data_IF_192325767311
#
_entry.id   IF_192325767311
#
_cell.length_a   1.000
_cell.length_b   1.000
_cell.length_c   1.000
_cell.angle_alpha   90.00
_cell.angle_beta   90.00
_cell.angle_gamma   90.00
#
_symmetry.space_group_name_H-M   'P 1'
#
loop_
_entity.id
_entity.type
_entity.pdbx_description
1 polymer ?
#
# COMPACT_ATOMS: atom_id res chain seq x y z
N UNK A 1 9.88 -8.06 -9.03
CA UNK A 1 12.01 -8.02 -8.88
C UNK A 1 11.38 -7.56 -7.55
N UNK A 2 11.03 -8.25 -6.41
CA UNK A 2 11.26 -7.54 -4.74
C UNK A 2 12.39 -8.79 -4.04
N UNK A 3 13.21 -7.59 -3.67
CA UNK A 3 14.22 -8.96 -3.05
C UNK A 3 13.87 -8.20 -1.28
N UNK A 4 13.41 -9.12 -0.21
CA UNK A 4 12.99 -8.63 0.80
C UNK A 4 14.06 -8.19 1.53
N UNK A 5 14.09 -7.30 2.57
CA UNK A 5 14.86 -6.40 2.93
C UNK A 5 15.34 -7.25 4.71
N UNK A 6 16.22 -7.13 5.03
CA UNK A 6 16.87 -7.67 6.19
C UNK A 6 15.66 -7.28 7.43
N UNK A 7 15.00 -7.83 8.21
CA UNK A 7 15.08 -7.67 9.69
C UNK A 7 14.90 -6.55 10.47
N UNK A 8 14.78 -5.87 10.99
CA UNK A 8 15.37 -4.76 11.77
C UNK A 8 16.43 -4.04 11.10
N UNK A 9 16.94 -3.66 9.35
CA UNK A 9 18.08 -3.13 9.15
C UNK A 9 17.25 -2.53 8.16
N UNK A 10 16.08 -2.08 8.04
CA UNK A 10 15.32 -1.44 7.05
C UNK A 10 15.61 -0.26 6.92
N UNK A 11 16.48 1.09 7.70
CA UNK A 11 17.01 2.02 7.61
C UNK A 11 18.68 1.79 6.93
N UNK A 12 18.87 0.69 6.75
CA UNK A 12 20.32 1.34 6.73
C UNK A 12 20.19 1.52 5.09
N UNK A 13 20.61 2.30 4.93
CA UNK A 13 20.98 3.18 3.26
C UNK A 13 22.03 2.77 2.84
N UNK A 14 23.22 2.67 3.52
CA UNK A 14 24.33 1.78 2.80
C UNK A 14 24.74 0.70 2.13
N UNK A 15 24.45 0.21 0.62
CA UNK A 15 24.75 -1.09 0.24
C UNK A 15 25.53 -2.20 0.87
N UNK A 16 26.56 -1.50 1.54
CA UNK A 16 27.77 -2.59 2.44
C UNK A 16 26.91 -2.94 3.88
N UNK A 17 25.95 -2.29 4.20
CA UNK A 17 25.65 -2.68 5.90
C UNK A 17 24.91 -3.89 5.52
N UNK A 18 23.98 -4.41 6.75
CA UNK A 18 23.42 -5.62 7.12
C UNK A 18 22.28 -6.05 5.71
N UNK A 19 21.63 -5.07 5.60
CA UNK A 19 20.49 -5.28 4.61
C UNK A 19 20.61 -6.19 2.81
N UNK A 20 20.46 -7.19 3.42
CA UNK A 20 20.61 -7.68 2.00
C UNK A 20 19.54 -7.63 0.96
N UNK A 21 18.48 -7.56 0.94
CA UNK A 21 18.05 -6.91 0.24
C UNK A 21 18.13 -5.56 -0.75
N UNK A 22 18.66 -4.75 -0.07
CA UNK A 22 19.29 -3.68 -0.11
C UNK A 22 20.34 -3.89 -1.11
N UNK A 23 20.95 -4.79 -0.49
CA UNK A 23 22.67 -4.59 -1.66
C UNK A 23 21.85 -5.60 -2.97
N UNK A 24 21.34 -6.74 -3.06
CA UNK A 24 20.83 -7.04 -4.07
C UNK A 24 19.98 -6.26 -4.92
N UNK A 25 19.36 -5.25 -4.57
CA UNK A 25 18.53 -4.20 -5.68
C UNK A 25 19.71 -3.41 -5.95
N UNK A 26 20.55 -3.06 -5.20
CA UNK A 26 21.77 -1.96 -5.43
C UNK A 26 23.00 -2.94 -6.65
N UNK A 27 23.28 -3.74 -6.52
CA UNK A 27 23.48 -5.19 -7.26
C UNK A 27 23.13 -5.33 -8.68
N UNK A 28 21.75 -4.73 -9.30
CA UNK A 28 20.88 -4.65 -10.45
C UNK A 28 21.35 -3.29 -11.41
N UNK A 29 21.62 -2.67 -10.28
CA UNK A 29 22.01 -0.98 -11.39
C UNK A 29 22.99 -0.40 -11.02
N UNK A 30 24.07 -1.30 -10.14
CA UNK A 30 25.60 -0.70 -10.47
C UNK A 30 26.17 -0.26 -11.71
N UNK A 31 26.96 0.96 -11.45
CA UNK A 31 27.50 1.18 -12.87
C UNK A 31 26.57 2.15 -13.79
N UNK A 32 25.35 2.44 -13.05
CA UNK A 32 24.36 3.15 -13.79
C UNK A 32 24.14 1.57 -14.69
N UNK A 33 23.72 0.66 -14.63
CA UNK A 33 23.39 -0.37 -15.38
C UNK A 33 22.02 0.16 -15.53
N UNK A 34 21.32 -0.10 -16.85
CA UNK A 34 19.67 0.01 -17.14
C UNK A 34 19.23 -1.55 -16.57
N UNK A 35 17.95 -0.77 -16.20
CA UNK A 35 17.56 -2.12 -15.13
C UNK A 35 15.49 -2.12 -15.74
N UNK A 36 15.31 -3.43 -16.17
CA UNK A 36 14.53 -3.65 -17.05
C UNK A 36 13.47 -3.82 -15.62
N UNK A 37 11.98 -3.52 -15.63
CA UNK A 37 10.50 -3.65 -15.16
C UNK A 37 9.95 -3.99 -15.79
N UNK A 38 9.01 -5.13 -14.79
CA UNK A 38 7.35 -5.43 -15.69
C UNK A 38 6.83 -5.35 -14.05
N UNK A 39 5.62 -4.54 -14.12
CA UNK A 39 4.82 -4.94 -12.78
C UNK A 39 3.55 -4.46 -13.10
N UNK A 40 2.03 -4.89 -12.66
CA UNK A 40 0.80 -4.27 -12.79
C UNK A 40 0.59 -2.81 -12.58
N UNK A 41 -0.16 -2.04 -12.80
CA UNK A 41 -0.35 -0.83 -12.86
C UNK A 41 -1.38 -0.86 -11.54
N UNK A 42 -0.83 -0.15 -10.48
CA UNK A 42 -1.44 -0.13 -9.02
C UNK A 42 -2.69 1.08 -9.06
N UNK A 43 -3.98 0.56 -10.09
CA UNK A 43 -4.95 1.59 -9.84
C UNK A 43 -6.37 1.09 -9.80
N UNK A 44 -7.19 0.89 -8.88
CA UNK A 44 -8.23 0.34 -7.99
C UNK A 44 -9.46 0.22 -9.59
N UNK A 45 -9.21 0.39 -10.35
CA UNK A 45 -10.03 -0.10 -12.01
C UNK A 45 -9.61 -1.32 -12.15
N UNK A 46 -8.41 -1.23 -12.12
CA UNK A 46 -7.59 -2.22 -12.90
C UNK A 46 -7.37 -3.88 -12.02
N UNK A 47 -7.94 -3.71 -10.78
CA UNK A 47 -8.37 -4.89 -9.86
C UNK A 47 -9.56 -5.54 -9.88
N UNK A 48 -10.08 -5.34 -10.86
CA UNK A 48 -11.74 -5.63 -10.81
C UNK A 48 -11.52 -7.21 -11.69
N UNK A 49 -12.07 -7.86 -11.88
CA UNK A 49 -12.26 -8.94 -12.83
C UNK A 49 -13.29 -8.80 -13.95
N UNK A 50 -13.56 -7.79 -14.56
CA UNK A 50 -14.90 -7.49 -15.45
C UNK A 50 -13.93 -6.72 -16.76
N UNK A 51 -13.58 -7.14 -17.91
CA UNK A 51 -13.20 -6.62 -19.02
C UNK A 51 -13.94 -4.95 -19.10
N UNK A 52 -12.72 -4.15 -19.33
CA UNK A 52 -13.45 -2.94 -20.48
C UNK A 52 -14.09 -3.44 -21.02
N UNK A 53 -15.62 -2.75 -21.48
CA UNK A 53 -16.22 -2.67 -22.93
C UNK A 53 -15.43 -2.27 -24.37
N UNK A 54 -15.57 -2.92 -24.99
CA UNK A 54 -15.10 -2.50 -26.40
C UNK A 54 -15.26 -1.11 -26.76
N UNK A 55 -14.25 -0.27 -27.62
CA UNK A 55 -14.92 1.36 -28.00
C UNK A 55 -14.85 2.28 -26.93
N UNK A 56 -14.33 1.59 -25.45
CA UNK A 56 -14.21 2.40 -24.22
C UNK A 56 -12.52 3.21 -24.88
N UNK A 57 -12.64 4.86 -24.66
CA UNK A 57 -11.05 5.37 -24.93
C UNK A 57 -10.71 5.43 -22.83
N UNK A 58 -9.13 4.85 -23.31
CA UNK A 58 -8.87 4.86 -21.91
C UNK A 58 -7.35 5.90 -21.84
N UNK A 59 -7.86 6.88 -20.53
CA UNK A 59 -6.43 7.55 -20.79
C UNK A 59 -5.66 7.44 -19.74
N UNK A 60 -4.57 6.65 -19.10
CA UNK A 60 -3.55 6.67 -18.08
C UNK A 60 -2.79 8.20 -18.25
N UNK A 61 -2.26 8.36 -17.03
CA UNK A 61 -1.60 9.65 -16.66
C UNK A 61 -0.80 9.26 -15.82
N UNK A 62 0.87 8.57 -15.73
CA UNK A 62 1.91 8.24 -14.78
C UNK A 62 2.02 9.87 -14.68
N UNK A 63 2.34 10.20 -13.37
CA UNK A 63 3.01 11.24 -12.75
C UNK A 63 4.45 10.12 -12.10
N UNK A 64 5.97 11.60 -12.17
CA UNK A 64 6.80 9.95 -11.70
C UNK A 64 7.05 10.95 -10.09
N UNK A 65 7.27 10.18 -9.43
CA UNK A 65 7.81 10.69 -8.00
C UNK A 65 9.50 11.56 -7.94
N UNK A 66 9.55 11.85 -7.12
CA UNK A 66 10.65 12.72 -6.84
C UNK A 66 12.07 11.38 -6.78
N UNK A 67 13.22 11.19 -6.97
CA UNK A 67 14.54 10.55 -7.46
C UNK A 67 14.88 10.66 -5.69
N UNK A 68 14.30 11.32 -4.43
CA UNK A 68 14.83 11.20 -3.21
C UNK A 68 13.66 10.26 -2.57
N UNK A 69 12.71 9.89 -3.07
CA UNK A 69 11.70 9.09 -2.85
C UNK A 69 11.67 7.87 -2.98
N UNK A 70 12.34 7.46 -4.69
CA UNK A 70 12.47 6.44 -5.21
C UNK A 70 13.49 5.17 -4.49
N UNK A 71 14.75 6.37 -4.46
CA UNK A 71 15.73 5.71 -4.49
C UNK A 71 16.08 5.63 -2.61
N UNK A 72 16.90 4.61 -2.16
CA UNK A 72 17.58 4.63 -0.94
C UNK A 72 19.04 4.77 -1.30
N UNK A 73 19.99 5.79 -1.10
CA UNK A 73 21.37 5.71 -1.03
C UNK A 73 21.99 6.65 0.73
N UNK A 74 23.07 6.38 0.71
CA UNK A 74 23.68 7.08 1.62
C UNK A 74 23.61 8.79 1.29
N UNK A 75 23.70 9.88 2.58
CA UNK A 75 23.78 11.33 2.39
C UNK A 75 24.33 11.83 1.55
N UNK A 76 24.40 12.74 0.68
CA UNK A 76 24.39 13.36 -0.17
C UNK A 76 24.87 13.01 -1.57
N UNK A 77 24.07 12.14 -1.78
CA UNK A 77 24.27 11.50 -3.44
C UNK A 77 23.23 11.99 -4.18
N UNK A 78 23.79 12.27 -5.56
CA UNK A 78 22.86 13.04 -6.10
C UNK A 78 22.61 12.52 -7.05
N UNK A 79 21.28 11.18 -7.68
CA UNK A 79 20.94 10.15 -8.44
C UNK A 79 19.86 11.18 -9.05
N UNK A 80 19.91 10.59 -10.39
CA UNK A 80 18.65 10.88 -11.18
C UNK A 80 18.41 9.73 -11.77
N UNK A 81 16.91 9.89 -11.82
CA UNK A 81 16.41 8.46 -12.32
C UNK A 81 15.77 8.93 -13.68
N UNK A 82 16.49 8.46 -14.79
CA UNK A 82 15.91 7.92 -16.39
C UNK A 82 14.81 7.21 -16.53
N UNK A 83 14.26 7.06 -17.41
CA UNK A 83 12.97 6.17 -18.06
C UNK A 83 13.48 6.37 -19.43
N UNK A 84 14.49 5.29 -19.50
CA UNK A 84 14.81 4.96 -21.39
C UNK A 84 13.28 4.84 -22.30
N UNK A 85 12.90 3.89 -21.94
CA UNK A 85 11.49 3.41 -22.19
C UNK A 85 10.52 2.85 -21.48
N UNK A 86 8.95 3.28 -21.76
CA UNK A 86 7.87 2.80 -21.40
C UNK A 86 6.86 2.21 -22.17
N UNK A 87 6.48 1.04 -22.20
CA UNK A 87 5.42 0.57 -22.48
C UNK A 87 4.26 0.19 -21.49
N UNK A 88 2.86 -0.39 -22.28
CA UNK A 88 1.90 -0.48 -21.67
C UNK A 88 1.46 -1.86 -22.28
N UNK A 89 1.82 -2.97 -21.79
CA UNK A 89 0.80 -4.21 -21.93
C UNK A 89 -0.41 -4.26 -21.61
N UNK A 90 -1.70 -4.51 -22.90
CA UNK A 90 -2.70 -4.50 -21.91
C UNK A 90 -2.98 -5.61 -22.74
N UNK A 91 -3.92 -6.81 -22.07
CA UNK A 91 -4.95 -7.59 -22.40
C UNK A 91 -5.82 -7.66 -23.43
N UNK A 92 -6.27 -8.12 -24.47
CA UNK A 92 -7.51 -7.82 -25.65
C UNK A 92 -7.84 -9.03 -25.40
N UNK A 93 -9.11 -8.98 -25.38
CA UNK A 93 -10.57 -10.32 -26.02
C UNK A 93 -10.42 -10.46 -27.10
N UNK A 94 -10.63 -11.77 -27.35
CA UNK A 94 -11.74 -11.68 -28.62
C UNK A 94 -12.77 -12.38 -28.22
N UNK A 95 -13.90 -11.82 -28.98
CA UNK A 95 -15.96 -12.30 -27.84
C UNK A 95 -16.38 -12.61 -29.29
N UNK A 96 -17.27 -13.51 -29.14
CA UNK A 96 -18.02 -14.09 -30.49
C UNK A 96 -18.96 -13.36 -30.73
N UNK A 97 -19.73 -12.77 -32.16
CA UNK A 97 -20.54 -11.76 -32.29
C UNK A 97 -21.98 -11.73 -31.71
N UNK A 98 -22.03 -12.89 -31.68
CA UNK A 98 -23.36 -13.02 -30.90
C UNK A 98 -23.33 -12.18 -29.21
N UNK A 99 -22.11 -12.54 -28.23
CA UNK A 99 -22.25 -11.56 -26.94
C UNK A 99 -21.70 -10.01 -27.54
N UNK A 100 -21.08 -9.73 -28.38
CA UNK A 100 -20.89 -8.70 -28.47
C UNK A 100 -22.44 -7.32 -29.21
N UNK A 101 -23.63 -8.70 -29.82
CA UNK A 101 -24.53 -8.07 -30.35
C UNK A 101 -25.38 -7.73 -29.08
N UNK A 102 -25.44 -8.78 -28.24
CA UNK A 102 -26.10 -9.05 -27.15
C UNK A 102 -25.55 -8.13 -25.91
N UNK A 103 -24.39 -7.19 -25.87
CA UNK A 103 -23.92 -6.71 -25.11
C UNK A 103 -24.67 -5.35 -26.08
N UNK A 104 -24.45 -4.87 -27.08
CA UNK A 104 -24.81 -3.72 -27.94
C UNK A 104 -26.09 -3.33 -27.41
N UNK A 105 -27.35 -4.87 -27.44
CA UNK A 105 -28.49 -4.43 -26.87
C UNK A 105 -28.74 -4.18 -26.01
N UNK A 106 -27.90 -4.60 -24.83
CA UNK A 106 -27.93 -4.25 -23.12
C UNK A 106 -27.92 -2.80 -23.21
N UNK A 107 -26.57 -2.62 -24.10
CA UNK A 107 -26.14 -0.98 -23.74
C UNK A 107 -27.35 -0.14 -23.75
N UNK A 108 -28.61 -0.17 -24.92
CA UNK A 108 -29.47 0.76 -24.84
C UNK A 108 -30.47 0.48 -24.35
N UNK A 109 -30.60 -0.65 -22.78
CA UNK A 109 -31.51 -0.62 -22.07
C UNK A 109 -30.81 0.00 -20.43
N UNK A 110 -29.52 -0.65 -20.23
CA UNK A 110 -28.90 -0.65 -18.96
C UNK A 110 -27.39 -0.17 -19.57
N UNK A 111 -26.83 0.89 -18.57
CA UNK A 111 -25.59 1.15 -18.50
C UNK A 111 -24.22 0.02 -17.83
N UNK A 112 -23.45 0.17 -18.64
CA UNK A 112 -22.28 -0.79 -17.69
C UNK A 112 -21.84 -0.55 -16.49
N UNK A 113 -21.70 -1.22 -15.43
CA UNK A 113 -21.40 -1.09 -13.93
C UNK A 113 -20.21 -1.93 -14.04
N UNK A 114 -19.04 -0.84 -13.62
CA UNK A 114 -17.97 -1.61 -12.80
C UNK A 114 -17.69 -1.51 -11.07
N UNK A 115 -17.85 -2.74 -10.70
CA UNK A 115 -17.58 -2.61 -9.12
C UNK A 115 -16.35 -2.34 -8.51
N UNK A 116 -16.05 -1.16 -7.75
CA UNK A 116 -14.26 -0.53 -7.97
C UNK A 116 -14.35 -0.65 -6.43
N UNK A 117 -13.33 -1.31 -5.60
CA UNK A 117 -13.12 -0.84 -4.05
C UNK A 117 -11.79 -0.10 -4.28
N UNK A 118 -11.90 0.72 -3.79
CA UNK A 118 -11.33 2.41 -3.37
C UNK A 118 -10.66 1.87 -2.71
N UNK A 119 -8.98 2.62 -2.87
CA UNK A 119 -7.90 3.06 -1.68
C UNK A 119 -7.67 4.54 -1.67
N UNK A 120 -8.30 5.33 -0.55
CA UNK A 120 -7.82 6.71 -0.19
C UNK A 120 -6.96 6.55 0.69
N UNK A 121 -5.89 7.21 0.53
CA UNK A 121 -5.11 7.69 1.59
C UNK A 121 -5.27 9.23 2.21
N UNK A 122 -5.53 9.24 3.61
CA UNK A 122 -5.06 10.44 4.68
C UNK A 122 -3.86 10.69 5.35
N UNK A 123 -3.14 11.96 5.18
CA UNK A 123 -2.17 12.18 6.24
C UNK A 123 -2.54 13.07 7.27
N UNK A 124 -2.09 12.68 7.98
CA UNK A 124 -1.92 13.70 9.63
C UNK A 124 -0.43 13.58 10.00
N UNK A 125 -0.67 15.37 10.50
CA UNK A 125 0.81 14.79 10.98
C UNK A 125 0.53 15.67 12.77
N UNK A 126 1.38 14.97 13.22
CA UNK A 126 1.35 15.04 14.84
C UNK A 126 2.84 15.06 15.36
N UNK A 127 2.73 16.80 16.01
CA UNK A 127 3.73 17.57 16.49
C UNK A 127 4.98 16.71 17.73
N UNK A 128 6.26 16.96 17.41
CA UNK A 128 7.22 15.90 18.34
C UNK A 128 6.80 16.50 20.05
N UNK A 129 6.85 15.61 20.72
CA UNK A 129 5.78 15.67 22.26
C UNK A 129 5.23 15.38 22.42
N UNK A 130 3.99 15.70 21.49
CA UNK A 130 2.42 15.43 21.57
C UNK A 130 2.45 13.17 21.88
N UNK A 131 1.71 13.04 22.97
CA UNK A 131 1.65 12.10 23.52
C UNK A 131 0.05 11.51 23.27
N UNK A 132 -0.89 12.49 22.73
CA UNK A 132 -2.17 12.03 22.23
C UNK A 132 -2.37 12.52 20.88
N UNK A 133 -3.13 11.60 20.16
CA UNK A 133 -3.85 12.36 18.57
C UNK A 133 -5.44 11.68 18.81
N UNK A 134 -5.52 12.78 18.42
CA UNK A 134 -7.57 12.22 17.98
C UNK A 134 -8.06 13.28 16.80
N UNK A 135 -8.75 12.22 15.95
CA UNK A 135 -9.37 13.05 14.55
C UNK A 135 -10.76 12.51 14.32
N UNK A 136 -11.26 13.22 14.56
CA UNK A 136 -12.37 13.42 13.85
C UNK A 136 -12.80 13.37 12.77
N UNK A 137 -14.12 12.52 12.32
CA UNK A 137 -14.62 12.89 10.95
C UNK A 137 -13.22 12.46 10.13
N UNK A 138 -12.61 11.34 10.10
CA UNK A 138 -11.70 10.88 9.22
C UNK A 138 -12.31 10.60 8.09
N UNK A 139 -13.37 10.08 7.68
CA UNK A 139 -13.80 10.09 6.64
C UNK A 139 -15.49 10.40 6.52
N UNK A 140 -15.72 11.04 5.83
CA UNK A 140 -17.08 11.81 5.41
C UNK A 140 -17.80 11.18 4.06
N UNK A 141 -18.85 10.28 4.60
CA UNK A 141 -19.34 9.66 3.39
C UNK A 141 -19.87 8.32 3.80
N UNK A 142 -18.98 7.82 2.55
CA UNK A 142 -18.82 6.13 2.35
C UNK A 142 -17.98 6.06 3.53
N UNK A 143 -18.13 4.84 4.53
CA UNK A 143 -17.09 4.05 5.43
C UNK A 143 -16.67 3.29 5.15
N UNK A 144 -15.17 3.04 5.24
CA UNK A 144 -14.27 2.01 4.66
C UNK A 144 -14.57 0.77 5.14
N UNK A 145 -14.15 -0.13 4.30
CA UNK A 145 -14.71 -1.27 4.46
C UNK A 145 -13.20 -1.83 5.41
N UNK A 146 -12.07 -1.34 5.29
CA UNK A 146 -10.80 -1.35 6.18
C UNK A 146 -10.07 -0.40 6.55
N UNK A 147 -9.18 0.03 7.22
CA UNK A 147 -7.87 0.71 7.59
C UNK A 147 -7.08 0.22 8.16
N UNK A 148 -6.32 1.20 7.54
CA UNK A 148 -5.01 0.92 7.86
C UNK A 148 -4.11 2.22 8.26
N UNK A 149 -2.84 1.69 9.84
CA UNK A 149 -2.65 3.13 9.85
C UNK A 149 -1.10 2.65 10.13
N UNK A 150 -0.36 3.49 9.22
CA UNK A 150 1.13 3.57 9.04
C UNK A 150 1.80 4.88 9.76
N UNK A 151 2.58 4.58 10.78
CA UNK A 151 2.97 5.82 11.16
C UNK A 151 4.58 6.34 10.11
N UNK A 152 5.24 6.99 9.93
CA UNK A 152 6.30 7.41 9.15
C UNK A 152 7.03 8.85 9.17
N UNK A 153 7.74 8.74 9.95
CA UNK A 153 8.55 10.04 10.13
C UNK A 153 8.63 11.18 8.98
N UNK A 154 8.36 12.15 9.21
CA UNK A 154 8.09 13.62 8.06
C UNK A 154 9.12 13.76 6.95
N UNK A 155 10.29 13.08 7.14
CA UNK A 155 11.38 13.48 6.66
C UNK A 155 11.40 11.91 5.33
N UNK A 156 11.24 10.89 6.38
CA UNK A 156 10.98 9.71 5.01
C UNK A 156 9.77 10.35 4.03
N UNK A 157 8.40 10.59 4.56
CA UNK A 157 7.58 10.92 3.96
C UNK A 157 7.50 11.86 3.08
N UNK A 158 7.96 12.96 3.27
CA UNK A 158 8.63 13.66 1.85
C UNK A 158 9.92 13.59 0.81
N UNK A 159 10.74 12.15 1.44
CA UNK A 159 11.69 12.14 0.74
C UNK A 159 12.74 12.20 1.27
N UNK A 160 13.92 11.37 1.18
CA UNK A 160 15.33 11.80 1.64
C UNK A 160 16.25 10.75 1.16
N UNK A 161 17.01 10.87 0.75
CA UNK A 161 17.89 9.79 0.13
C UNK A 161 18.39 8.40 1.04
N UNK A 162 19.02 9.47 2.36
CA UNK A 162 19.25 8.69 3.82
C UNK A 162 17.60 8.11 4.87
N UNK A 163 16.65 8.19 4.08
CA UNK A 163 15.65 8.06 4.99
C UNK A 163 14.44 6.78 4.16
N UNK A 164 14.14 5.76 4.38
CA UNK A 164 13.24 4.66 3.98
C UNK A 164 11.91 4.96 4.20
N UNK A 165 10.92 6.04 3.12
CA UNK A 165 9.49 5.67 3.18
C UNK A 165 8.48 4.58 3.60
N UNK A 166 8.89 3.31 3.03
CA UNK A 166 8.35 2.06 3.08
C UNK A 166 8.82 1.47 4.69
N UNK A 167 9.26 2.22 5.43
CA UNK A 167 9.82 1.59 7.07
C UNK A 167 8.35 2.22 7.92
N UNK A 168 7.49 1.76 7.92
CA UNK A 168 6.60 2.14 9.44
C UNK A 168 6.80 2.07 10.44
N UNK A 169 7.22 2.73 11.19
CA UNK A 169 7.41 2.71 13.00
C UNK A 169 5.98 2.57 13.51
N UNK A 170 6.51 1.84 14.83
CA UNK A 170 5.42 1.88 15.99
C UNK A 170 5.60 3.13 16.70
N UNK A 171 6.66 4.06 16.71
CA UNK A 171 6.60 5.20 17.91
C UNK A 171 6.34 4.73 19.08
N UNK A 172 6.29 3.45 19.25
CA UNK A 172 5.93 3.22 21.28
C UNK A 172 4.17 3.48 21.12
N UNK A 173 3.68 3.20 20.27
CA UNK A 173 1.76 3.52 20.40
C UNK A 173 1.24 2.17 21.43
N UNK A 174 0.99 3.23 22.69
CA UNK A 174 0.60 2.19 23.75
C UNK A 174 -1.14 2.14 23.80
N UNK A 175 -1.96 3.08 22.99
CA UNK A 175 -3.20 3.05 23.24
C UNK A 175 -3.75 3.61 21.66
N UNK A 176 -4.70 2.24 21.72
CA UNK A 176 -5.50 2.92 19.88
C UNK A 176 -7.07 2.51 20.35
N UNK A 177 -8.07 2.97 19.75
CA UNK A 177 -9.16 3.67 19.55
C UNK A 177 -9.42 3.67 17.94
N UNK A 178 -10.97 3.00 17.86
CA UNK A 178 -11.01 3.17 16.58
C UNK A 178 -12.98 3.48 16.42
N UNK A 179 -13.27 4.58 16.12
CA UNK A 179 -14.87 4.80 16.48
C UNK A 179 -15.92 5.49 15.46
N UNK A 180 -17.13 4.52 15.49
CA UNK A 180 -18.14 4.84 14.11
C UNK A 180 -19.04 5.56 14.83
N UNK A 181 -19.37 6.74 14.84
CA UNK A 181 -20.70 7.39 15.18
C UNK A 181 -20.78 6.86 16.76
N UNK A 182 -19.32 7.55 17.52
CA UNK A 182 -19.62 7.51 18.82
C UNK A 182 -19.06 6.38 19.57
N UNK A 183 -19.38 5.45 18.54
CA UNK A 183 -19.70 3.80 19.04
C UNK A 183 -18.16 3.13 18.99
N UNK A 184 -17.14 2.65 19.67
CA UNK A 184 -16.02 1.79 19.64
C UNK A 184 -16.29 0.35 18.38
N UNK A 185 -15.39 0.53 17.69
CA UNK A 185 -15.63 -0.87 16.66
C UNK A 185 -15.27 -1.66 17.26
N UNK A 186 -14.09 -2.19 18.44
CA UNK A 186 -13.34 -3.09 19.10
C UNK A 186 -14.12 -2.66 20.69
N UNK A 187 -14.69 -3.81 21.10
CA UNK A 187 -15.17 -3.23 22.77
C UNK A 187 -13.73 -3.31 23.62
N UNK A 188 -12.88 -3.64 23.31
CA UNK A 188 -11.70 -3.22 23.68
C UNK A 188 -10.74 -2.43 23.00
N UNK A 189 -10.08 -1.34 23.40
CA UNK A 189 -9.38 -0.56 22.23
C UNK A 189 -7.90 -1.28 22.29
N UNK A 190 -7.10 -1.25 21.62
CA UNK A 190 -5.78 -2.13 21.32
C UNK A 190 -4.59 -1.29 22.11
N UNK A 191 -4.37 -1.98 23.16
CA UNK A 191 -3.08 -1.75 23.66
C UNK A 191 -1.81 -2.37 23.53
N UNK A 192 -1.19 -2.32 22.52
CA UNK A 192 0.16 -3.02 22.57
C UNK A 192 1.45 -2.67 23.16
N UNK A 193 1.82 -3.66 23.71
CA UNK A 193 3.52 -3.28 24.54
C UNK A 193 4.22 -3.82 24.04
N UNK A 194 5.06 -2.72 23.37
CA UNK A 194 6.36 -3.49 22.36
C UNK A 194 7.67 -3.89 23.63
N UNK A 195 8.13 -3.22 24.55
CA UNK A 195 8.97 -3.23 25.52
C UNK A 195 9.16 -4.73 25.85
N UNK A 196 8.01 -5.48 25.73
CA UNK A 196 7.64 -6.70 26.83
C UNK A 196 7.13 -7.63 25.55
N UNK A 197 7.00 -7.13 24.28
CA UNK A 197 6.82 -8.02 23.15
C UNK A 197 5.01 -8.77 23.17
N UNK A 198 4.62 -7.77 24.08
CA UNK A 198 2.95 -8.20 24.07
C UNK A 198 2.17 -7.61 23.01
N UNK A 199 2.37 -7.72 21.69
CA UNK A 199 1.54 -7.05 20.73
C UNK A 199 1.21 -8.03 19.76
N UNK A 200 0.48 -9.54 20.29
CA UNK A 200 0.06 -10.71 19.77
C UNK A 200 -1.62 -10.04 19.54
N UNK A 201 -2.12 -9.19 19.86
CA UNK A 201 -3.58 -8.53 19.77
C UNK A 201 -3.78 -7.88 18.46
N UNK A 202 -2.65 -6.98 18.78
CA UNK A 202 -2.59 -5.81 17.49
C UNK A 202 -1.80 -6.16 16.47
N UNK A 203 -1.65 -8.10 16.09
CA UNK A 203 -0.61 -8.45 15.23
C UNK A 203 -1.85 -9.43 14.87
N UNK A 204 -2.58 -10.06 15.76
CA UNK A 204 -4.04 -11.20 15.05
C UNK A 204 -5.19 -9.83 14.21
N UNK A 205 -5.15 -9.05 14.56
CA UNK A 205 -6.28 -7.91 13.49
C UNK A 205 -4.86 -7.76 12.20
N UNK A 206 -4.09 -7.82 12.46
CA UNK A 206 -3.24 -7.83 11.10
C UNK A 206 -3.70 -9.26 9.81
N UNK A 207 -3.93 -10.34 10.65
CA UNK A 207 -3.75 -11.84 9.90
C UNK A 207 -5.15 -11.74 9.33
N UNK A 208 -6.29 -11.17 9.89
CA UNK A 208 -7.60 -11.28 9.29
C UNK A 208 -8.36 -10.83 8.16
N UNK A 209 -6.93 -10.23 7.83
CA UNK A 209 -6.84 -9.82 6.34
C UNK A 209 -7.09 -10.96 4.75
N UNK A 210 -7.55 -12.01 5.25
CA UNK A 210 -7.64 -13.01 4.23
C UNK A 210 -8.73 -14.20 4.58
N UNK A 211 -10.15 -13.83 5.42
CA UNK A 211 -10.97 -14.92 5.60
C UNK A 211 -12.57 -14.24 5.18
N UNK A 212 -12.15 -14.47 3.46
CA UNK A 212 -13.58 -14.29 2.76
C UNK A 212 -14.53 -14.85 3.80
N UNK A 213 -15.90 -14.06 4.41
CA UNK A 213 -17.06 -14.61 4.31
C UNK A 213 -18.03 -13.82 5.27
N UNK A 214 -18.42 -12.69 5.64
CA UNK A 214 -19.40 -12.04 6.46
C UNK A 214 -18.81 -11.21 7.31
N UNK A 215 -18.76 -10.34 7.38
CA UNK A 215 -19.18 -9.42 8.74
C UNK A 215 -17.87 -8.72 9.36
N UNK A 216 -17.68 -7.32 9.72
CA UNK A 216 -17.20 -6.40 10.37
C UNK A 216 -16.07 -6.13 9.78
N UNK A 217 -15.31 -4.58 9.98
CA UNK A 217 -14.54 -3.60 10.11
C UNK A 217 -13.55 -4.03 11.58
N UNK A 218 -12.73 -5.05 11.58
CA UNK A 218 -11.63 -5.02 12.77
C UNK A 218 -10.39 -4.87 12.61
N UNK A 219 -9.63 -3.90 12.72
CA UNK A 219 -8.33 -3.98 13.60
C UNK A 219 -7.78 -3.30 12.62
N UNK A 220 -6.49 -2.95 13.33
CA UNK A 220 -5.66 -1.88 12.57
C UNK A 220 -4.09 -1.87 13.31
N UNK A 221 -3.38 -1.58 12.44
CA UNK A 221 -1.51 -1.61 12.18
C UNK A 221 -0.83 -0.49 12.77
N UNK A 222 0.50 -1.28 13.18
CA UNK A 222 1.83 -0.77 13.09
C UNK A 222 2.81 -1.60 14.33
N UNK A 223 3.50 -2.30 13.04
CA UNK A 223 5.19 -2.38 13.53
C UNK A 223 6.00 -3.09 12.35
N UNK A 224 7.05 -2.62 11.78
CA UNK A 224 8.52 -2.69 11.53
C UNK A 224 8.90 -3.84 11.18
N UNK A 225 7.76 -4.92 10.60
CA UNK A 225 8.40 -6.62 10.13
C UNK A 225 7.01 -6.92 8.85
N UNK A 226 5.92 -6.23 9.19
CA UNK A 226 4.75 -6.89 8.62
C UNK A 226 4.10 -5.87 7.39
N UNK A 227 4.65 -4.66 7.27
CA UNK A 227 4.04 -4.26 6.12
C UNK A 227 4.52 -5.36 4.36
N UNK A 228 5.72 -6.01 4.63
CA UNK A 228 6.30 -6.66 3.81
C UNK A 228 5.52 -7.82 3.85
N UNK A 229 5.04 -8.64 5.08
CA UNK A 229 4.50 -9.72 5.43
C UNK A 229 2.78 -10.07 5.38
N UNK A 230 1.80 -8.50 5.30
CA UNK A 230 0.97 -8.50 5.07
C UNK A 230 0.57 -8.60 3.41
N UNK A 231 2.07 -7.78 2.71
CA UNK A 231 1.65 -8.57 1.41
C UNK A 231 2.48 -9.47 0.59
N UNK A 232 2.65 -10.51 1.54
CA UNK A 232 3.48 -11.69 1.67
C UNK A 232 2.69 -12.76 2.43
N UNK A 233 1.90 -13.05 3.11
CA UNK A 233 0.88 -13.96 3.68
C UNK A 233 -0.29 -14.20 3.09
N UNK A 234 -0.82 -13.03 2.56
CA UNK A 234 -2.15 -13.18 1.76
C UNK A 234 -1.36 -13.62 -0.01
N UNK A 235 -0.57 -14.75 0.59
CA UNK A 235 -0.32 -15.58 -1.03
C UNK A 235 0.22 -17.03 -1.12
N UNK A 236 -0.12 -17.82 0.01
CA UNK A 236 0.20 -19.05 -0.49
C UNK A 236 -0.94 -20.23 -0.49
N UNK A 237 -1.92 -18.67 -0.89
CA UNK A 237 -3.50 -19.72 -1.51
C UNK A 237 -4.22 -18.27 -1.80
N UNK A 238 -3.90 -18.03 -3.53
CA UNK A 238 -4.93 -17.07 -4.09
C UNK A 238 -4.39 -15.79 -3.85
N UNK A 239 -3.58 -14.98 -5.18
CA UNK A 239 -3.90 -13.75 -5.65
C UNK A 239 -4.28 -12.69 -5.05
N UNK A 240 -3.02 -12.00 -4.47
CA UNK A 240 -3.14 -10.53 -4.85
C UNK A 240 -2.64 -9.74 -3.21
N UNK A 241 -2.19 -8.48 -3.17
CA UNK A 241 -1.86 -7.63 -1.82
C UNK A 241 -3.49 -6.96 -2.15
N UNK A 242 -4.05 -6.82 -1.42
CA UNK A 242 -4.67 -6.02 -0.66
C UNK A 242 -4.78 -4.84 0.20
N UNK A 243 -4.31 -3.79 -0.13
CA UNK A 243 -4.39 -2.41 0.82
C UNK A 243 -5.74 -1.88 0.07
N UNK A 244 -6.36 -2.02 1.41
CA UNK A 244 -7.28 -0.92 1.70
C UNK A 244 -7.49 0.10 2.20
N UNK A 245 -6.73 1.32 2.06
CA UNK A 245 -6.85 2.91 2.81
C UNK A 245 -5.52 2.73 4.01
N UNK A 246 -4.73 3.87 3.38
CA UNK A 246 -3.99 3.57 4.81
C UNK A 246 -4.05 5.62 5.29
N UNK A 247 -4.08 5.63 6.39
CA UNK A 247 -3.71 6.33 6.87
C UNK A 247 -2.42 6.41 7.23
N UNK A 248 -1.50 7.85 6.54
CA UNK A 248 -0.15 8.15 6.70
C UNK A 248 0.25 9.29 8.14
N UNK A 249 0.21 8.75 9.42
CA UNK A 249 1.00 9.46 10.21
C UNK A 249 2.25 9.97 10.37
N UNK A 250 2.48 11.07 10.06
CA UNK A 250 3.36 11.88 9.92
C UNK A 250 4.62 12.44 11.30
#
# INVERSE_FOLDING_TARGET
MLFKDTPGSLDVTDPAGDNEGLKKRTSLIEKSKVLDLIGNLHCDIFYQDRLLLNLVDLKVKLIRSKPEFCLIAPANANYNVIIEHASLFVRKVKVSPGVLLGHAKALQSTSARYPIDRVLSKMYSISKGSFSFSQDNVFLGQMPKRLIIACVDNDAFNGTYSSNPFRFKHNNLNFLGVYVDGNPISSKPLEPDYSNGQSIRAFNSLLWLGVGNSLLIKEFTLTETNLFRIAHYTRLISHQIYVTEVILIS
#
